data_IF_139218248366
#
_entry.id   IF_139218248366
#
_cell.length_a   1.000
_cell.length_b   1.000
_cell.length_c   1.000
_cell.angle_alpha   90.00
_cell.angle_beta   90.00
_cell.angle_gamma   90.00
#
_symmetry.space_group_name_H-M   'P 1'
#
loop_
_entity.id
_entity.type
_entity.pdbx_description
1 polymer ?
#
# COMPACT_ATOMS: atom_id res chain seq x y z
N UNK A 1 19.11 6.87 3.80
CA UNK A 1 18.07 6.04 2.63
C UNK A 1 16.73 4.96 2.60
N UNK A 2 15.70 4.91 2.46
CA UNK A 2 14.73 4.19 2.65
C UNK A 2 14.50 3.54 1.22
N UNK A 3 14.64 2.17 1.51
CA UNK A 3 14.57 0.94 -0.01
C UNK A 3 13.45 -0.22 0.61
N UNK A 4 12.34 -0.07 -0.67
CA UNK A 4 11.69 -1.47 -0.56
C UNK A 4 12.25 -2.27 -1.29
N UNK A 5 12.02 -3.56 -0.62
CA UNK A 5 12.73 -5.35 -1.23
C UNK A 5 11.55 -5.07 -2.20
N UNK A 6 11.98 -5.72 -3.61
CA UNK A 6 10.95 -5.86 -4.69
C UNK A 6 10.63 -7.33 -5.27
N UNK A 7 12.14 -7.54 -5.04
CA UNK A 7 12.35 -9.55 -5.29
C UNK A 7 13.47 -9.90 -4.05
N UNK A 8 12.94 -10.83 -3.11
CA UNK A 8 14.00 -11.59 -2.59
C UNK A 8 15.23 -11.90 -3.03
N UNK A 9 16.50 -12.50 -2.18
CA UNK A 9 17.34 -12.96 -2.93
C UNK A 9 17.28 -14.02 -3.29
N UNK A 10 18.16 -14.74 -4.55
CA UNK A 10 17.97 -15.78 -4.72
C UNK A 10 19.21 -16.48 -4.96
N UNK A 11 19.35 -17.71 -4.59
CA UNK A 11 21.54 -17.93 -4.49
C UNK A 11 22.77 -17.13 -3.99
N UNK A 12 23.41 -16.78 -4.99
CA UNK A 12 23.83 -15.67 -5.00
C UNK A 12 23.30 -14.01 -5.58
N UNK A 13 22.62 -14.34 -5.49
CA UNK A 13 22.36 -12.88 -6.39
C UNK A 13 21.40 -12.07 -4.85
N UNK A 14 22.16 -10.96 -4.75
CA UNK A 14 21.29 -10.32 -3.34
C UNK A 14 19.71 -9.92 -3.90
N UNK A 15 18.97 -9.38 -3.24
CA UNK A 15 17.78 -8.96 -2.68
C UNK A 15 17.63 -7.89 -4.44
N UNK A 16 16.89 -7.81 -4.75
CA UNK A 16 16.66 -6.27 -5.56
C UNK A 16 15.68 -5.35 -4.86
N UNK A 17 16.26 -4.21 -4.73
CA UNK A 17 15.88 -2.94 -4.11
C UNK A 17 14.80 -2.15 -5.11
N UNK A 18 13.96 -1.05 -4.27
CA UNK A 18 13.38 0.08 -5.45
C UNK A 18 13.95 1.15 -4.35
N UNK A 19 13.56 2.41 -4.74
CA UNK A 19 13.27 3.70 -4.19
C UNK A 19 11.98 4.16 -4.58
N UNK A 20 11.40 3.49 -5.65
CA UNK A 20 10.06 3.89 -5.40
C UNK A 20 9.23 2.63 -4.69
N UNK A 21 8.62 3.22 -3.39
CA UNK A 21 7.89 2.69 -2.43
C UNK A 21 6.08 2.52 -2.97
N UNK A 22 6.29 1.37 -2.80
CA UNK A 22 4.14 1.29 -3.01
C UNK A 22 3.82 0.48 -1.98
N UNK A 23 2.49 1.47 -1.10
CA UNK A 23 1.70 0.28 -0.23
C UNK A 23 0.55 -0.24 -1.10
N UNK A 24 0.52 -1.66 -1.01
CA UNK A 24 -0.77 -2.39 -1.39
C UNK A 24 -1.97 -2.30 -0.35
N UNK A 25 -3.26 -1.52 -0.69
CA UNK A 25 -4.20 -1.65 -0.21
C UNK A 25 -5.23 -2.72 -0.93
N UNK A 26 -6.65 -3.27 -0.39
CA UNK A 26 -7.49 -3.43 -1.29
C UNK A 26 -7.84 -3.18 -2.31
N UNK A 27 -8.32 -2.25 -2.74
CA UNK A 27 -8.96 -0.91 -3.98
C UNK A 27 -7.84 -0.65 -4.78
N UNK A 28 -6.62 -0.18 -3.80
CA UNK A 28 -5.82 0.89 -4.59
C UNK A 28 -4.56 0.25 -3.38
N UNK A 29 -3.21 0.48 -4.84
CA UNK A 29 -1.93 0.76 -4.32
C UNK A 29 -1.46 2.10 -4.21
N UNK A 30 -1.33 2.64 -3.44
CA UNK A 30 -0.39 4.14 -2.51
C UNK A 30 0.67 4.18 -3.27
N UNK A 31 1.11 5.45 -3.81
CA UNK A 31 2.54 5.49 -3.95
C UNK A 31 2.71 6.62 -3.60
N UNK A 32 3.93 7.01 -2.04
CA UNK A 32 3.73 8.49 -2.12
C UNK A 32 4.33 9.48 -2.89
N UNK A 33 5.43 8.70 -3.95
CA UNK A 33 6.11 9.81 -4.77
C UNK A 33 6.04 9.68 -6.44
N UNK A 34 4.64 9.30 -6.74
CA UNK A 34 4.42 8.92 -8.12
C UNK A 34 4.24 10.07 -9.11
N UNK A 35 3.25 10.94 -8.59
CA UNK A 35 2.55 11.63 -9.11
C UNK A 35 1.74 11.80 -9.95
N UNK A 36 1.04 10.56 -10.28
CA UNK A 36 -0.08 9.44 -11.22
C UNK A 36 -1.08 8.98 -10.45
N UNK A 37 -2.14 8.65 -11.34
CA UNK A 37 -3.35 7.98 -11.21
C UNK A 37 -3.44 6.77 -12.40
N UNK A 38 -3.30 5.78 -12.33
CA UNK A 38 -3.43 4.65 -12.91
C UNK A 38 -4.20 3.53 -12.72
N UNK A 39 -5.39 3.11 -13.51
CA UNK A 39 -6.22 2.03 -13.37
C UNK A 39 -5.51 0.92 -14.02
N UNK A 40 -6.28 -0.59 -13.47
CA UNK A 40 -5.94 -1.92 -13.51
C UNK A 40 -6.26 -1.93 -14.92
N UNK A 41 -5.40 -2.47 -16.26
CA UNK A 41 -5.97 -2.89 -17.43
C UNK A 41 -6.53 -3.90 -17.42
N UNK A 42 -7.41 -4.60 -16.24
CA UNK A 42 -7.93 -5.90 -15.95
C UNK A 42 -9.25 -5.28 -15.69
N UNK A 43 -9.88 -3.75 -15.43
CA UNK A 43 -10.79 -3.19 -15.58
C UNK A 43 -11.79 -3.81 -16.44
N UNK A 44 -12.91 -4.12 -16.92
CA UNK A 44 -13.17 -4.53 -18.20
C UNK A 44 -13.97 -3.06 -18.98
N UNK A 45 -14.60 -2.51 -17.98
CA UNK A 45 -15.36 -0.91 -18.34
C UNK A 45 -14.92 -0.03 -18.57
N UNK A 46 -14.85 0.66 -19.77
CA UNK A 46 -13.43 1.95 -19.53
C UNK A 46 -14.24 3.00 -18.80
N UNK A 47 -15.58 3.01 -18.49
CA UNK A 47 -16.31 4.04 -18.08
C UNK A 47 -16.12 4.02 -16.40
N UNK A 48 -15.82 2.74 -15.84
CA UNK A 48 -16.07 2.44 -14.55
C UNK A 48 -14.34 2.95 -14.26
N UNK A 49 -13.27 2.29 -15.31
CA UNK A 49 -12.01 2.71 -14.79
C UNK A 49 -11.64 4.31 -14.66
N UNK A 50 -12.16 4.92 -15.79
CA UNK A 50 -11.92 6.20 -15.48
C UNK A 50 -12.79 6.76 -14.22
N UNK A 51 -14.14 6.57 -13.96
CA UNK A 51 -14.82 6.95 -12.83
C UNK A 51 -14.21 6.82 -11.58
N UNK A 52 -12.99 5.81 -11.34
CA UNK A 52 -12.55 5.10 -10.40
C UNK A 52 -10.92 6.04 -10.04
N UNK A 53 -10.30 6.38 -11.38
CA UNK A 53 -9.28 6.98 -11.70
C UNK A 53 -9.96 8.91 -11.10
N UNK A 54 -11.28 9.52 -11.46
CA UNK A 54 -11.32 10.57 -11.38
C UNK A 54 -11.47 10.90 -9.91
N UNK A 55 -11.83 9.92 -9.02
CA UNK A 55 -12.18 9.49 -7.92
C UNK A 55 -11.14 9.74 -7.22
N UNK A 56 -10.00 9.07 -7.58
CA UNK A 56 -8.77 9.00 -7.04
C UNK A 56 -7.34 10.20 -7.20
N UNK A 57 -8.06 10.90 -8.47
CA UNK A 57 -7.34 11.89 -8.58
C UNK A 57 -7.99 13.17 -7.53
N UNK A 58 -9.26 13.10 -6.46
CA UNK A 58 -9.76 13.78 -6.04
C UNK A 58 -8.83 14.27 -4.37
N UNK A 59 -8.33 12.99 -4.34
CA UNK A 59 -7.76 13.25 -2.91
C UNK A 59 -5.84 12.67 -2.44
N UNK A 60 -5.24 12.58 -3.71
CA UNK A 60 -4.03 12.92 -4.09
C UNK A 60 -3.39 14.15 -3.52
N UNK A 61 -2.18 14.76 -2.83
CA UNK A 61 -1.96 15.98 -2.90
C UNK A 61 0.06 15.98 -3.15
N UNK A 62 0.36 16.76 -4.08
CA UNK A 62 1.19 17.21 -4.36
C UNK A 62 2.28 15.75 -5.45
N UNK A 63 2.98 14.65 -4.69
CA UNK A 63 3.59 13.64 -5.20
C UNK A 63 3.20 12.21 -5.12
N UNK A 64 1.97 12.56 -4.17
CA UNK A 64 1.34 10.91 -4.10
C UNK A 64 0.31 10.51 -5.28
N UNK A 65 0.13 9.45 -5.17
CA UNK A 65 0.06 8.77 -7.17
C UNK A 65 -0.70 7.42 -6.59
N UNK A 66 -1.77 6.73 -7.29
CA UNK A 66 -2.28 5.62 -7.21
C UNK A 66 -1.96 4.96 -7.95
N UNK A 67 -2.51 3.26 -8.07
CA UNK A 67 -2.56 2.45 -8.67
C UNK A 67 -4.22 1.90 -8.31
N UNK A 68 -5.59 2.04 -9.22
CA UNK A 68 -6.60 1.62 -9.23
C UNK A 68 -6.70 0.22 -9.34
N UNK A 69 -6.98 -0.88 -8.30
CA UNK A 69 -6.91 -2.20 -8.97
C UNK A 69 -7.99 -3.00 -9.20
N UNK A 70 -8.46 -3.68 -10.09
CA UNK A 70 -9.41 -4.58 -10.40
C UNK A 70 -10.44 -4.91 -9.02
N UNK A 71 -10.04 -5.00 -8.03
CA UNK A 71 -11.36 -5.07 -6.43
C UNK A 71 -12.03 -3.79 -6.55
N UNK A 72 -11.74 -2.77 -7.15
CA UNK A 72 -12.55 -1.53 -6.60
C UNK A 72 -13.53 -1.10 -7.57
N UNK A 73 -13.94 -2.31 -8.62
CA UNK A 73 -15.09 -2.09 -9.69
C UNK A 73 -16.21 -2.35 -8.78
N UNK A 74 -16.94 -1.21 -8.97
CA UNK A 74 -18.31 -1.52 -8.41
C UNK A 74 -18.22 -0.50 -6.78
N UNK A 75 -17.08 0.15 -6.59
CA UNK A 75 -16.87 0.66 -5.14
C UNK A 75 -17.25 1.93 -4.89
N UNK A 76 -18.02 2.28 -3.56
CA UNK A 76 -17.93 3.74 -3.85
C UNK A 76 -16.80 4.62 -3.34
N UNK A 77 -17.50 6.01 -3.55
CA UNK A 77 -16.31 7.00 -3.31
C UNK A 77 -15.13 6.55 -2.23
N UNK A 78 -16.22 6.85 -0.87
CA UNK A 78 -16.12 6.44 0.25
C UNK A 78 -15.43 5.76 1.06
N UNK A 79 -15.42 4.77 0.07
CA UNK A 79 -14.41 3.21 0.65
C UNK A 79 -13.02 3.49 0.12
N UNK A 80 -12.92 3.61 -1.33
CA UNK A 80 -11.89 4.20 -1.85
C UNK A 80 -11.12 5.06 -1.09
N UNK A 81 -11.72 6.20 -0.72
CA UNK A 81 -10.92 7.91 0.09
C UNK A 81 -10.48 6.90 1.79
N UNK A 82 -11.48 6.08 2.22
CA UNK A 82 -11.09 5.29 3.76
C UNK A 82 -9.38 4.77 3.64
N UNK A 83 -9.86 3.87 2.39
CA UNK A 83 -8.68 2.96 1.94
C UNK A 83 -7.04 3.63 1.59
N UNK A 84 -7.17 4.72 1.37
CA UNK A 84 -6.26 6.11 1.21
C UNK A 84 -6.33 7.06 2.15
N UNK A 85 -6.79 7.58 3.21
CA UNK A 85 -6.26 7.60 4.42
C UNK A 85 -5.56 6.75 5.28
N UNK A 86 -5.89 5.59 5.23
CA UNK A 86 -5.22 4.49 6.03
C UNK A 86 -4.09 4.35 5.48
N UNK A 87 -4.05 4.45 4.02
CA UNK A 87 -2.29 3.87 3.99
C UNK A 87 -1.71 5.00 3.60
N UNK A 88 -2.27 6.14 3.90
CA UNK A 88 -1.35 7.64 4.11
C UNK A 88 -0.66 7.58 5.31
N UNK A 89 -1.52 7.43 6.42
CA UNK A 89 -1.20 7.71 7.90
C UNK A 89 -0.27 6.11 8.13
N UNK A 90 -0.81 4.92 7.65
CA UNK A 90 0.46 3.77 7.54
C UNK A 90 1.69 4.70 7.02
N UNK A 91 1.63 5.07 6.10
CA UNK A 91 3.03 5.54 5.16
C UNK A 91 3.94 6.46 6.05
N UNK A 92 3.21 7.75 6.73
CA UNK A 92 3.49 8.37 7.91
C UNK A 92 4.14 7.92 9.14
N UNK A 93 3.45 6.48 8.96
CA UNK A 93 3.94 6.12 10.74
C UNK A 93 5.38 5.30 10.14
N UNK A 94 5.40 4.69 8.94
CA UNK A 94 7.00 4.20 8.43
C UNK A 94 7.89 5.20 8.58
N UNK A 95 7.49 6.27 8.31
CA UNK A 95 8.28 7.51 7.83
C UNK A 95 8.89 7.85 9.23
N UNK A 96 8.10 8.25 10.14
CA UNK A 96 8.62 8.37 11.79
C UNK A 96 9.64 7.24 11.91
N UNK A 97 8.87 6.09 12.21
CA UNK A 97 9.85 4.90 12.69
C UNK A 97 10.95 4.99 12.21
N UNK A 98 11.20 4.98 10.72
CA UNK A 98 12.40 5.31 10.46
C UNK A 98 13.24 6.39 10.83
N UNK A 99 13.10 7.18 10.76
CA UNK A 99 13.87 8.67 11.82
C UNK A 99 14.40 8.10 13.05
N UNK A 100 13.80 7.08 13.45
CA UNK A 100 14.24 7.16 15.03
C UNK A 100 14.93 5.80 14.93
N UNK A 101 15.45 5.04 13.03
CA UNK A 101 16.41 3.71 13.30
C UNK A 101 17.57 4.29 12.54
N UNK A 102 18.86 3.74 13.16
CA UNK A 102 20.21 3.74 12.74
C UNK A 102 20.32 2.34 11.86
N UNK A 103 20.51 3.05 10.67
CA UNK A 103 20.86 2.53 9.12
C UNK A 103 22.09 1.06 9.79
N UNK A 104 21.94 -0.16 8.62
CA UNK A 104 20.43 -0.70 8.22
C UNK A 104 19.51 -1.33 9.38
N UNK A 105 18.34 -1.26 9.19
CA UNK A 105 17.33 -1.27 9.88
C UNK A 105 16.18 -2.04 9.19
N UNK A 106 15.63 -2.83 9.08
CA UNK A 106 14.36 -3.36 8.81
C UNK A 106 13.02 -2.17 9.57
N UNK A 107 12.30 -0.98 8.48
CA UNK A 107 11.52 -0.15 9.21
C UNK A 107 10.41 -1.30 8.85
N UNK A 108 9.99 -1.63 8.17
CA UNK A 108 8.70 -2.47 8.02
C UNK A 108 8.92 -3.87 7.01
N UNK A 109 7.86 -4.95 7.48
CA UNK A 109 8.17 -6.02 6.99
C UNK A 109 6.51 -6.36 6.85
N UNK A 110 6.43 -6.29 5.65
CA UNK A 110 5.16 -7.46 5.12
C UNK A 110 4.58 -8.14 5.44
N UNK A 111 3.10 -8.41 6.47
CA UNK A 111 3.14 -9.22 6.52
C UNK A 111 2.72 -10.84 5.76
N UNK A 112 3.52 -12.24 6.18
CA UNK A 112 2.90 -13.32 5.43
C UNK A 112 1.49 -13.47 4.43
N UNK A 113 1.34 -14.18 4.04
CA UNK A 113 0.28 -14.68 3.27
C UNK A 113 -1.13 -14.84 4.31
N UNK A 114 -0.86 -15.36 6.07
CA UNK A 114 -1.88 -15.30 6.88
C UNK A 114 -2.38 -13.76 6.81
N UNK A 115 -1.88 -12.93 7.47
CA UNK A 115 -2.37 -11.07 7.08
C UNK A 115 -3.01 -10.67 6.25
N UNK A 116 -2.52 -11.39 4.63
CA UNK A 116 -2.93 -11.17 3.45
C UNK A 116 -4.45 -11.03 3.64
N UNK A 117 -4.81 -12.98 3.81
CA UNK A 117 -6.04 -13.48 3.42
C UNK A 117 -6.61 -12.92 4.65
N UNK A 118 -6.73 -12.58 5.85
CA UNK A 118 -7.29 -11.81 6.49
C UNK A 118 -7.40 -10.25 6.29
N UNK A 119 -6.60 -9.68 5.78
CA UNK A 119 -6.96 -8.38 5.19
C UNK A 119 -8.31 -8.81 4.21
N UNK A 120 -8.15 -9.45 3.03
CA UNK A 120 -8.96 -9.85 2.14
C UNK A 120 -10.44 -10.46 2.51
N UNK A 121 -10.71 -10.96 4.24
CA UNK A 121 -11.77 -11.79 4.36
C UNK A 121 -12.36 -11.25 5.33
N UNK A 122 -11.71 -10.31 6.42
CA UNK A 122 -12.39 -9.72 7.08
C UNK A 122 -12.34 -7.96 6.92
N UNK A 123 -13.28 -7.03 6.53
CA UNK A 123 -13.92 -6.18 6.97
C UNK A 123 -13.85 -5.74 8.32
N UNK A 124 -12.93 -4.91 8.79
CA UNK A 124 -12.86 -4.24 9.85
C UNK A 124 -11.68 -4.87 10.79
N UNK A 125 -10.38 -4.80 10.21
CA UNK A 125 -9.08 -5.37 11.44
C UNK A 125 -8.82 -3.69 11.87
N UNK A 126 -9.01 -3.21 13.18
CA UNK A 126 -8.43 -1.74 13.79
C UNK A 126 -6.69 -1.95 14.25
N UNK A 127 -6.04 -0.94 14.66
CA UNK A 127 -4.99 -1.00 14.53
C UNK A 127 -4.45 -1.64 15.45
N UNK A 128 -4.51 -2.14 16.88
CA UNK A 128 -4.59 -3.37 17.92
C UNK A 128 -4.44 -4.50 16.93
N UNK A 129 -4.89 -4.95 16.43
CA UNK A 129 -5.00 -6.38 15.50
C UNK A 129 -3.57 -6.49 14.91
N UNK A 130 -3.01 -5.68 14.40
CA UNK A 130 -1.87 -5.24 13.73
C UNK A 130 -0.45 -5.01 14.15
N UNK A 131 -0.53 -4.15 15.16
CA UNK A 131 0.72 -3.83 16.15
C UNK A 131 0.70 -5.40 17.18
N UNK A 132 -0.31 -5.97 17.43
CA UNK A 132 -0.12 -7.14 18.35
C UNK A 132 0.05 -8.46 17.67
N UNK A 133 0.17 -8.52 16.29
CA UNK A 133 0.85 -9.86 15.82
C UNK A 133 2.44 -9.51 15.03
N UNK A 134 2.35 -7.84 14.89
CA UNK A 134 3.62 -7.91 14.84
C UNK A 134 4.82 -7.54 16.21
N UNK A 135 4.23 -7.22 17.06
CA UNK A 135 4.81 -7.98 18.74
C UNK A 135 5.11 -9.24 18.87
N UNK A 136 3.74 -9.90 18.74
CA UNK A 136 4.46 -11.50 19.14
C UNK A 136 5.35 -12.59 17.99
N UNK A 137 6.14 -11.88 17.40
CA UNK A 137 7.36 -12.59 16.80
C UNK A 137 8.59 -12.63 16.84
N UNK A 138 9.14 -11.51 18.31
CA UNK A 138 10.02 -11.65 18.77
C UNK A 138 10.61 -13.21 19.73
#
# INVERSE_FOLDING_TARGET
MLVQVIKEPEGRKGAKVSTHISLPGRWIVYLPYAGYVAGSRKIAHEDERNRLKQIAETFGKGEEGFIIRTAAEGRKEEEIRQEFRDLRLFWSDILQDAEWMEAPAEVYQSADLLPRLVRDYIVGWTRLGMLELARKRK
#
